data_IF_110299674816
#
_entry.id   IF_110299674816
#
_cell.length_a   1.000
_cell.length_b   1.000
_cell.length_c   1.000
_cell.angle_alpha   90.00
_cell.angle_beta   90.00
_cell.angle_gamma   90.00
#
_symmetry.space_group_name_H-M   'P 1'
#
loop_
_entity.id
_entity.type
_entity.pdbx_description
1 polymer ?
#
# COMPACT_ATOMS: atom_id res chain seq x y z
N UNK A 1 -11.55 0.58 0.66
CA UNK A 1 -10.23 1.14 0.96
C UNK A 1 -9.35 1.22 -0.64
N UNK A 2 -9.00 2.04 -0.98
CA UNK A 2 -8.10 1.57 -2.60
C UNK A 2 -6.49 1.54 -2.39
N UNK A 3 -5.77 0.43 -2.80
CA UNK A 3 -4.58 0.79 -2.83
C UNK A 3 -3.87 1.78 -3.60
N UNK A 4 -4.39 1.83 -4.72
CA UNK A 4 -3.88 3.23 -5.52
C UNK A 4 -3.64 4.71 -4.97
N UNK A 5 -4.26 5.18 -3.79
CA UNK A 5 -4.37 6.46 -3.02
C UNK A 5 -3.18 6.35 -2.00
N UNK A 6 -3.14 5.31 -1.27
CA UNK A 6 -2.16 5.04 -0.57
C UNK A 6 -0.39 4.75 -0.95
N UNK A 7 -0.54 4.36 -2.59
CA UNK A 7 0.57 4.30 -3.09
C UNK A 7 0.61 5.29 -3.97
N UNK A 8 0.06 6.44 -4.38
CA UNK A 8 0.00 7.39 -5.15
C UNK A 8 0.69 8.28 -4.43
N UNK A 9 0.36 8.87 -3.13
CA UNK A 9 0.67 9.66 -2.12
C UNK A 9 1.86 9.24 -1.49
N UNK A 10 2.68 7.64 -1.06
CA UNK A 10 3.53 7.13 -0.62
C UNK A 10 4.29 7.56 -2.11
N UNK A 11 4.82 7.22 -2.64
CA UNK A 11 5.46 7.72 -3.87
C UNK A 11 5.87 9.03 -4.18
N UNK A 12 4.45 9.96 -3.92
CA UNK A 12 5.15 11.46 -4.55
C UNK A 12 5.54 11.73 -2.35
N UNK A 13 5.22 11.28 -1.82
CA UNK A 13 6.18 11.82 -0.56
C UNK A 13 7.66 11.49 -0.80
N UNK A 14 7.91 10.07 -1.26
CA UNK A 14 9.24 9.76 -1.33
C UNK A 14 10.26 10.36 -1.89
N UNK A 15 9.95 11.15 -3.06
CA UNK A 15 10.19 12.09 -4.34
C UNK A 15 10.36 13.65 -3.03
N UNK A 16 9.53 13.85 -2.63
CA UNK A 16 8.78 14.89 -2.12
C UNK A 16 8.46 16.13 -3.35
N UNK A 17 8.40 15.93 -4.44
CA UNK A 17 8.20 16.45 -5.65
C UNK A 17 8.41 14.98 -6.87
N UNK A 18 6.62 14.97 -7.22
CA UNK A 18 6.90 13.45 -8.23
C UNK A 18 6.33 14.41 -9.52
N UNK A 19 6.92 14.11 -10.89
CA UNK A 19 5.38 14.04 -11.90
C UNK A 19 5.07 12.41 -12.01
N UNK A 20 3.72 12.67 -12.71
CA UNK A 20 2.99 11.46 -12.86
C UNK A 20 3.74 10.09 -13.56
N UNK A 21 4.32 10.24 -14.16
CA UNK A 21 5.46 9.53 -14.68
C UNK A 21 6.29 8.70 -13.78
N UNK A 22 6.81 9.25 -12.97
CA UNK A 22 7.91 8.80 -12.01
C UNK A 22 7.04 7.91 -11.37
N UNK A 23 6.02 8.72 -10.57
CA UNK A 23 5.08 7.49 -9.93
C UNK A 23 4.45 6.57 -10.76
N UNK A 24 4.14 6.80 -11.90
CA UNK A 24 3.76 5.26 -12.77
C UNK A 24 5.22 4.34 -12.65
N UNK A 25 6.37 5.01 -12.91
CA UNK A 25 7.88 4.40 -13.00
C UNK A 25 7.64 3.54 -11.54
N UNK A 26 7.43 3.94 -10.46
CA UNK A 26 7.83 3.45 -9.22
C UNK A 26 7.05 2.53 -8.99
N UNK A 27 5.55 2.59 -9.28
CA UNK A 27 4.73 1.17 -8.79
C UNK A 27 5.05 0.27 -9.98
N UNK A 28 5.43 0.38 -11.45
CA UNK A 28 5.96 -0.58 -12.35
C UNK A 28 6.95 -1.07 -11.75
N UNK A 29 8.08 -0.56 -11.37
CA UNK A 29 9.44 -1.11 -10.79
C UNK A 29 8.58 -1.92 -8.98
N UNK A 30 7.73 -1.49 -8.86
CA UNK A 30 7.40 -2.28 -7.24
C UNK A 30 6.35 -3.84 -7.79
N UNK A 31 6.16 -3.97 -8.98
CA UNK A 31 5.78 -4.83 -9.61
C UNK A 31 4.01 -4.72 -9.36
N UNK A 32 3.73 -3.15 -9.08
CA UNK A 32 2.25 -3.18 -8.62
C UNK A 32 1.26 -3.92 -9.66
N UNK A 33 1.51 -4.09 -11.22
CA UNK A 33 0.70 -4.46 -11.71
C UNK A 33 0.21 -5.76 -11.40
N UNK A 34 0.96 -6.99 -10.95
CA UNK A 34 1.29 -8.26 -10.49
C UNK A 34 0.11 -8.03 -9.31
N UNK A 35 -0.13 -7.49 -8.26
CA UNK A 35 -0.50 -7.65 -7.07
C UNK A 35 -1.82 -6.69 -6.70
N UNK A 36 -1.76 -5.63 -7.53
CA UNK A 36 -2.97 -4.62 -7.70
C UNK A 36 -3.75 -4.56 -8.82
N UNK A 37 -4.31 -3.77 -8.62
CA UNK A 37 -5.82 -2.91 -9.95
C UNK A 37 -4.88 -1.62 -10.28
N UNK A 38 -4.13 -1.61 -10.42
CA UNK A 38 -3.49 -0.16 -10.05
C UNK A 38 -2.74 -0.03 -12.16
N UNK A 39 -3.09 0.73 -12.80
CA UNK A 39 -3.15 0.76 -14.06
C UNK A 39 -2.51 2.21 -14.42
N UNK A 40 -2.00 2.42 -15.43
CA UNK A 40 -1.51 3.95 -15.66
C UNK A 40 -2.59 4.61 -16.00
N UNK A 41 -3.72 4.60 -16.54
CA UNK A 41 -4.57 5.48 -16.56
C UNK A 41 -5.05 6.00 -14.93
N UNK A 42 -5.51 5.03 -14.07
CA UNK A 42 -5.54 5.46 -12.60
C UNK A 42 -4.61 6.07 -11.71
N UNK A 43 -3.67 5.98 -12.15
CA UNK A 43 -2.47 6.57 -11.65
C UNK A 43 -2.61 8.27 -11.92
N UNK A 44 -2.46 8.52 -12.83
CA UNK A 44 -3.46 9.92 -13.63
C UNK A 44 -3.97 10.29 -12.63
N UNK A 45 -5.47 9.47 -13.04
CA UNK A 45 -6.96 9.69 -12.13
C UNK A 45 -6.64 9.86 -10.51
N UNK A 46 -5.89 9.39 -9.91
CA UNK A 46 -5.60 9.87 -8.76
C UNK A 46 -5.21 10.89 -8.50
N UNK A 47 -3.96 10.91 -9.13
CA UNK A 47 -3.66 12.70 -8.84
C UNK A 47 -3.94 13.77 -8.66
N UNK A 48 -4.81 13.72 -9.99
CA UNK A 48 -5.61 15.01 -10.74
C UNK A 48 -6.65 14.92 -9.33
N UNK A 49 -7.39 13.70 -8.82
CA UNK A 49 -8.06 13.98 -7.58
C UNK A 49 -7.65 14.04 -6.72
N UNK A 50 -6.51 13.92 -6.08
CA UNK A 50 -5.97 13.89 -5.27
C UNK A 50 -5.65 15.57 -5.18
N UNK A 51 -4.91 16.33 -6.00
CA UNK A 51 -5.01 17.32 -6.47
C UNK A 51 -6.42 18.54 -5.75
N UNK A 52 -7.22 18.35 -6.47
CA UNK A 52 -8.51 18.20 -6.20
C UNK A 52 -9.26 18.40 -5.21
N UNK A 53 -8.64 17.93 -3.75
CA UNK A 53 -8.99 17.35 -2.82
C UNK A 53 -7.96 17.68 -1.74
N UNK A 54 -7.21 18.87 -2.67
CA UNK A 54 -6.05 19.04 -1.61
C UNK A 54 -5.20 18.37 -0.71
N UNK A 55 -5.17 17.57 -1.38
CA UNK A 55 -3.83 16.08 -0.90
C UNK A 55 -2.59 16.44 -1.39
N UNK A 56 -2.83 16.97 -2.93
CA UNK A 56 -1.88 17.37 -3.31
C UNK A 56 -1.69 18.43 -3.99
N UNK A 57 -0.68 19.52 -3.90
CA UNK A 57 -0.24 20.39 -4.93
C UNK A 57 0.21 20.14 -5.98
N UNK A 58 -0.29 21.09 -7.09
CA UNK A 58 -0.19 20.95 -8.35
C UNK A 58 0.87 21.82 -8.64
N UNK A 59 2.09 21.94 -9.03
CA UNK A 59 3.08 22.50 -9.57
C UNK A 59 2.85 22.70 -11.30
N UNK A 60 2.30 23.65 -12.05
CA UNK A 60 2.84 24.50 -13.40
C UNK A 60 4.11 24.57 -13.96
N UNK A 61 4.83 23.39 -14.12
CA UNK A 61 5.77 23.80 -14.54
C UNK A 61 6.51 23.98 -16.00
N UNK A 62 7.05 25.60 -16.40
CA UNK A 62 6.96 26.00 -17.79
C UNK A 62 7.96 25.06 -18.42
N UNK A 63 7.56 24.96 -20.00
CA UNK A 63 7.75 23.96 -21.18
C UNK A 63 9.31 23.83 -20.56
N UNK A 64 10.31 22.70 -20.63
CA UNK A 64 11.73 22.89 -20.44
C UNK A 64 12.10 23.32 -21.60
N UNK A 65 13.75 24.28 -21.80
CA UNK A 65 14.22 24.77 -22.73
C UNK A 65 14.49 23.55 -23.89
N UNK A 66 14.15 22.70 -24.06
CA UNK A 66 14.25 21.53 -24.93
C UNK A 66 13.46 21.16 -25.88
N UNK A 67 11.78 22.08 -25.37
CA UNK A 67 10.34 21.97 -26.01
C UNK A 67 9.54 21.16 -26.02
N UNK A 68 9.82 20.53 -24.42
CA UNK A 68 8.63 19.46 -23.96
C UNK A 68 7.21 19.93 -23.65
N UNK A 69 6.03 19.77 -23.46
CA UNK A 69 4.81 20.08 -23.03
C UNK A 69 5.24 20.34 -21.60
N UNK A 70 4.36 21.67 -20.79
CA UNK A 70 4.36 21.79 -19.84
C UNK A 70 4.01 20.71 -19.06
N UNK A 71 4.75 20.25 -17.79
CA UNK A 71 4.53 18.90 -16.78
C UNK A 71 3.96 19.38 -15.91
N UNK A 72 2.71 18.63 -15.07
CA UNK A 72 2.26 19.70 -13.38
C UNK A 72 3.26 18.40 -12.88
N UNK A 73 3.89 19.18 -11.48
CA UNK A 73 4.51 18.59 -10.43
C UNK A 73 3.56 18.22 -9.51
N UNK A 74 3.68 17.00 -8.47
CA UNK A 74 2.98 16.86 -7.59
C UNK A 74 3.44 16.87 -5.54
N UNK A 75 3.51 17.57 -5.20
CA UNK A 75 3.44 17.73 -3.96
C UNK A 75 2.99 17.76 -2.70
N UNK A 76 3.27 16.38 -1.64
CA UNK A 76 2.06 16.03 -1.09
C UNK A 76 1.82 17.52 -0.13
N UNK A 77 0.28 17.73 1.00
CA UNK A 77 0.36 18.80 1.43
C UNK A 77 0.41 18.37 3.08
N UNK A 78 0.39 18.98 3.51
CA UNK A 78 0.20 18.56 5.04
C UNK A 78 -1.21 17.77 5.58
N UNK A 79 -2.45 18.11 4.90
CA UNK A 79 -3.51 17.43 4.55
C UNK A 79 -3.09 15.75 3.98
N UNK A 80 -2.42 15.92 3.03
CA UNK A 80 -2.27 14.99 2.11
C UNK A 80 -1.29 13.91 2.97
N UNK A 81 -0.45 14.10 3.76
CA UNK A 81 0.68 13.93 4.69
C UNK A 81 0.03 13.17 5.74
N UNK A 82 -1.42 13.71 6.19
CA UNK A 82 -2.29 13.52 7.79
C UNK A 82 -2.68 12.26 6.95
N UNK A 83 -3.37 12.22 5.78
CA UNK A 83 -4.19 11.35 4.79
C UNK A 83 -3.33 9.94 4.32
N UNK A 84 -2.29 9.95 4.04
CA UNK A 84 -1.23 8.79 4.25
C UNK A 84 -1.01 8.21 5.02
N UNK A 85 -0.72 8.81 6.36
CA UNK A 85 -0.47 8.08 7.68
C UNK A 85 -2.12 7.33 7.90
N UNK A 86 -3.28 8.11 7.56
CA UNK A 86 -4.32 7.44 7.93
C UNK A 86 -4.72 6.01 7.60
N UNK A 87 -4.23 6.09 6.31
CA UNK A 87 -4.60 4.86 4.86
C UNK A 87 -3.51 4.14 5.65
N UNK A 88 -2.71 4.41 5.96
CA UNK A 88 -0.96 3.11 6.39
C UNK A 88 -1.96 2.48 7.88
N UNK A 89 -2.10 3.03 8.33
CA UNK A 89 -2.41 2.85 9.74
C UNK A 89 -3.63 1.63 9.62
N UNK A 90 -4.62 2.46 8.78
CA UNK A 90 -5.86 1.43 8.67
C UNK A 90 -5.42 0.26 7.53
N UNK A 91 -4.96 0.53 7.20
CA UNK A 91 -4.53 -0.83 6.18
C UNK A 91 -4.02 -2.13 7.48
N UNK A 92 -2.58 -1.57 7.69
CA UNK A 92 -2.29 -2.41 8.38
C UNK A 92 -2.49 -2.80 9.44
N UNK A 93 -4.13 -2.10 10.39
CA UNK A 93 -4.53 -3.15 11.73
C UNK A 93 -6.12 -3.77 10.94
N UNK A 94 -6.06 -3.11 9.85
CA UNK A 94 -7.91 -3.88 9.37
C UNK A 94 -7.52 -5.37 8.90
N UNK A 95 -8.45 -6.25 9.17
CA UNK A 95 -8.04 -7.51 9.00
C UNK A 95 -8.44 -8.18 7.47
N UNK A 96 -9.65 -7.83 7.23
CA UNK A 96 -10.84 -7.95 6.05
C UNK A 96 -10.08 -6.99 4.84
N UNK A 97 -9.16 -5.88 4.84
CA UNK A 97 -8.66 -5.47 3.42
C UNK A 97 -8.24 -6.07 2.66
N UNK A 98 -8.61 -6.04 1.45
CA UNK A 98 -8.19 -6.71 0.03
C UNK A 98 -6.32 -6.85 0.03
N UNK A 99 -6.11 -7.92 -0.66
CA UNK A 99 -4.25 -8.00 -0.50
C UNK A 99 -3.82 -7.11 -1.00
N UNK A 100 -4.46 -6.40 -2.13
CA UNK A 100 -3.69 -5.28 -2.44
C UNK A 100 -3.19 -3.98 -1.61
N UNK A 101 -4.33 -3.81 -0.81
CA UNK A 101 -4.57 -2.86 0.29
C UNK A 101 -3.01 -2.96 1.04
N UNK A 102 -3.22 -4.70 1.28
CA UNK A 102 -2.25 -4.70 2.87
C UNK A 102 -1.02 -4.63 2.46
N UNK A 103 -0.66 -5.56 0.89
CA UNK A 103 1.00 -5.24 0.21
C UNK A 103 0.97 -3.69 0.25
N UNK A 104 0.65 -2.70 0.00
CA UNK A 104 0.56 -1.18 -0.45
C UNK A 104 1.48 -1.09 0.89
N UNK A 105 0.44 -1.27 2.14
CA UNK A 105 0.44 -0.96 3.84
C UNK A 105 1.74 -1.26 3.94
N UNK A 106 2.39 -2.70 3.82
CA UNK A 106 3.57 -3.57 3.90
C UNK A 106 4.92 -2.72 3.18
N UNK A 107 4.73 -2.39 1.97
CA UNK A 107 5.59 -1.28 1.43
C UNK A 107 6.20 -0.30 1.98
N UNK A 108 5.39 0.42 2.67
CA UNK A 108 5.55 1.85 3.09
C UNK A 108 5.88 1.41 4.84
N UNK A 109 5.84 0.52 5.70
CA UNK A 109 5.59 0.29 7.32
C UNK A 109 6.56 0.62 7.63
N UNK A 110 7.88 1.35 6.92
CA UNK A 110 8.96 2.04 7.46
C UNK A 110 9.15 3.32 7.91
N UNK A 111 8.14 4.12 7.55
CA UNK A 111 7.50 5.13 7.19
C UNK A 111 7.06 5.90 8.59
N UNK A 112 6.53 4.21 9.53
CA UNK A 112 5.96 4.61 10.56
C UNK A 112 7.19 4.41 11.86
N UNK A 113 6.79 4.78 13.05
CA UNK A 113 8.37 4.47 14.06
C UNK A 113 7.82 2.76 14.37
N UNK A 114 9.21 2.18 14.96
CA UNK A 114 9.12 0.82 14.81
C UNK A 114 8.12 0.46 15.65
N UNK A 115 8.16 0.80 16.91
CA UNK A 115 7.19 0.98 17.99
C UNK A 115 5.44 0.65 17.48
N UNK A 116 5.16 1.66 16.74
CA UNK A 116 4.11 1.90 16.46
C UNK A 116 3.64 1.17 15.30
N UNK A 117 4.21 0.88 14.27
CA UNK A 117 4.14 -0.32 13.21
C UNK A 117 3.57 -1.89 14.10
N UNK A 118 4.91 -2.36 14.79
CA UNK A 118 4.56 -3.42 15.93
C UNK A 118 3.18 -3.30 16.70
N UNK A 119 2.60 -1.89 17.52
CA UNK A 119 1.65 -2.40 17.95
C UNK A 119 -0.06 -2.27 17.19
N UNK A 120 -0.02 -1.42 15.85
CA UNK A 120 -0.82 -1.93 14.53
C UNK A 120 -0.76 -3.27 14.22
N UNK A 121 0.32 -4.25 14.29
CA UNK A 121 0.31 -5.29 13.52
C UNK A 121 -0.13 -6.21 14.58
N UNK A 122 0.58 -6.26 16.16
CA UNK A 122 -0.41 -6.94 17.49
C UNK A 122 -2.11 -6.73 16.95
N UNK A 123 -2.37 -5.44 17.24
CA UNK A 123 -3.75 -5.30 17.07
C UNK A 123 -4.50 -6.12 16.33
N UNK A 124 -3.92 -6.19 14.77
CA UNK A 124 -4.00 -6.74 13.26
C UNK A 124 -4.78 -7.95 13.78
N UNK A 125 -3.67 -8.76 14.68
CA UNK A 125 -3.17 -10.34 14.94
C UNK A 125 -4.41 -10.49 16.04
N UNK A 126 -4.96 -9.64 17.10
CA UNK A 126 -5.84 -9.76 17.88
C UNK A 126 -7.01 -9.70 17.11
N UNK A 127 -7.35 -9.09 16.04
CA UNK A 127 -9.13 -8.88 15.33
C UNK A 127 -8.94 -10.13 14.80
N UNK A 128 -8.13 -10.88 13.85
CA UNK A 128 -7.81 -11.98 12.97
C UNK A 128 -8.39 -13.20 14.21
N UNK A 129 -7.85 -13.43 15.06
CA UNK A 129 -8.01 -14.58 16.31
C UNK A 129 -9.37 -14.10 16.80
N UNK A 130 -10.31 -12.88 16.71
CA UNK A 130 -11.40 -12.45 17.83
C UNK A 130 -12.52 -12.73 16.34
N UNK A 131 -11.93 -12.89 15.24
CA UNK A 131 -13.20 -13.19 13.77
C UNK A 131 -12.96 -15.04 13.94
N UNK A 132 -11.91 -15.17 14.16
CA UNK A 132 -11.53 -16.87 13.98
C UNK A 132 -12.47 -17.49 14.76
N UNK A 133 -12.30 -16.68 15.95
CA UNK A 133 -13.18 -17.13 16.69
C UNK A 133 -14.85 -17.13 17.36
N UNK A 134 -15.38 -15.75 16.73
CA UNK A 134 -16.96 -15.48 16.91
C UNK A 134 -17.52 -16.95 15.06
N UNK A 135 -16.30 -16.93 14.37
CA UNK A 135 -16.89 -17.94 13.15
C UNK A 135 -16.88 -19.25 13.56
N UNK A 136 -16.00 -19.80 14.58
CA UNK A 136 -16.05 -21.23 15.27
C UNK A 136 -16.95 -21.41 15.98
N UNK A 137 -17.27 -20.30 16.55
CA UNK A 137 -18.78 -20.35 17.77
C UNK A 137 -19.96 -20.51 17.25
N UNK A 138 -20.38 -19.53 16.12
CA UNK A 138 -21.50 -19.26 15.39
C UNK A 138 -21.69 -20.04 14.42
N UNK A 139 -20.79 -20.59 14.00
CA UNK A 139 -21.07 -21.21 12.13
C UNK A 139 -20.79 -22.26 12.03
N UNK A 140 -19.76 -23.14 12.90
CA UNK A 140 -19.08 -24.30 13.24
C UNK A 140 -20.16 -25.24 13.76
N UNK A 141 -20.92 -26.34 13.61
CA UNK A 141 -21.30 -27.21 14.08
C UNK A 141 -20.35 -28.05 15.11
N UNK A 142 -21.45 -28.74 16.50
CA UNK A 142 -20.42 -29.40 17.24
C UNK A 142 -19.84 -30.21 16.53
N UNK A 143 -20.38 -31.20 15.54
CA UNK A 143 -19.48 -32.29 15.40
C UNK A 143 -18.62 -31.21 13.99
N UNK A 144 -18.13 -30.15 13.69
CA UNK A 144 -17.43 -30.08 12.67
C UNK A 144 -18.18 -29.00 11.56
N UNK A 145 -18.01 -28.67 10.30
CA UNK A 145 -18.15 -27.92 8.76
C UNK A 145 -18.75 -29.29 8.09
N UNK A 146 -18.15 -30.35 8.16
CA UNK A 146 -18.04 -31.64 7.41
C UNK A 146 -19.65 -31.73 7.25
N UNK A 147 -21.16 -31.72 8.10
CA UNK A 147 -22.04 -31.69 8.14
C UNK A 147 -22.65 -31.00 7.31
N UNK A 148 -21.73 -30.00 6.95
CA UNK A 148 -22.47 -28.63 5.99
C UNK A 148 -21.95 -29.14 4.26
N UNK A 149 -21.85 -30.56 4.26
CA UNK A 149 -21.18 -30.94 2.85
C UNK A 149 -20.26 -30.04 1.99
N UNK A 150 -20.13 -29.80 1.05
CA UNK A 150 -19.05 -28.77 0.45
C UNK A 150 -19.57 -27.71 1.11
N UNK A 151 -20.72 -26.62 1.76
CA UNK A 151 -20.24 -25.25 1.81
C UNK A 151 -19.64 -25.62 3.02
N UNK A 152 -19.31 -26.27 4.15
CA UNK A 152 -18.46 -27.02 5.12
C UNK A 152 -16.77 -26.00 4.64
N UNK A 153 -16.43 -26.48 3.19
CA UNK A 153 -15.29 -25.81 2.87
C UNK A 153 -15.39 -24.27 2.87
N UNK A 154 -16.18 -23.83 2.90
CA UNK A 154 -15.60 -22.17 3.12
C UNK A 154 -15.54 -21.81 4.91
N UNK A 155 -15.87 -22.45 5.57
CA UNK A 155 -15.67 -22.23 6.82
C UNK A 155 -14.15 -22.75 6.77
N UNK A 156 -13.98 -23.81 5.99
CA UNK A 156 -12.67 -24.18 6.27
C UNK A 156 -11.08 -23.45 5.77
N UNK A 157 -11.63 -22.52 4.64
CA UNK A 157 -10.64 -21.84 3.80
C UNK A 157 -10.67 -20.72 4.67
N UNK A 158 -11.86 -20.32 5.12
CA UNK A 158 -11.61 -19.07 6.49
C UNK A 158 -11.19 -18.97 7.54
N UNK A 159 -11.64 -20.47 8.04
CA UNK A 159 -9.83 -20.28 9.68
C UNK A 159 -8.86 -20.84 9.26
N UNK A 160 -8.82 -21.48 7.84
CA UNK A 160 -7.20 -21.58 7.32
C UNK A 160 -6.17 -20.27 6.67
N UNK A 161 -7.10 -19.11 6.31
CA UNK A 161 -6.15 -18.34 5.86
C UNK A 161 -6.40 -17.22 7.16
N UNK A 162 -7.05 -17.37 8.13
CA UNK A 162 -7.07 -16.73 9.34
C UNK A 162 -5.76 -17.60 10.58
N UNK A 163 -6.03 -18.25 10.18
CA UNK A 163 -4.43 -18.78 10.86
C UNK A 163 -3.10 -18.65 10.51
N UNK A 164 -3.47 -18.75 8.76
CA UNK A 164 -1.92 -18.77 8.33
C UNK A 164 -1.52 -17.04 8.23
N UNK A 165 -2.35 -15.73 8.45
CA UNK A 165 -2.57 -14.43 8.24
C UNK A 165 -1.74 -14.45 9.90
N UNK A 166 -2.38 -15.04 10.69
CA UNK A 166 -2.21 -14.12 12.27
C UNK A 166 -0.59 -14.96 12.16
N UNK A 167 -0.02 -16.40 11.83
CA UNK A 167 1.03 -16.75 11.97
C UNK A 167 2.14 -15.97 11.11
N UNK A 168 1.74 -15.68 10.09
CA UNK A 168 2.48 -14.17 9.23
C UNK A 168 2.50 -13.55 9.61
N UNK A 169 1.68 -12.83 10.75
CA UNK A 169 1.55 -11.58 10.81
C UNK A 169 2.65 -11.53 12.10
N UNK A 170 2.21 -12.05 12.87
CA UNK A 170 3.39 -12.59 14.35
C UNK A 170 4.88 -13.09 13.66
N UNK A 171 5.30 -13.50 12.63
CA UNK A 171 6.35 -13.63 12.39
C UNK A 171 6.71 -12.52 11.70
N UNK A 172 6.20 -11.73 11.10
CA UNK A 172 6.85 -10.18 10.61
C UNK A 172 6.76 -9.17 12.20
N UNK A 173 6.03 -9.23 13.09
CA UNK A 173 6.31 -8.85 14.26
C UNK A 173 7.76 -9.18 14.95
N UNK A 174 7.89 -10.65 15.14
CA UNK A 174 8.90 -10.62 15.42
C UNK A 174 10.61 -10.40 14.65
N UNK A 175 10.48 -10.81 13.59
CA UNK A 175 11.40 -10.15 12.38
C UNK A 175 11.96 -8.26 12.63
N UNK A 176 10.41 -7.54 12.59
CA UNK A 176 10.87 -6.16 13.32
C UNK A 176 11.19 -6.28 14.37
N UNK A 177 10.91 -7.24 15.70
CA UNK A 177 11.58 -6.80 16.97
C UNK A 177 12.76 -6.94 17.31
N UNK A 178 12.86 -8.23 16.37
CA UNK A 178 14.41 -8.48 16.16
C UNK A 178 15.47 -7.91 15.79
N UNK A 179 15.20 -6.51 15.05
CA UNK A 179 15.97 -5.44 14.43
C UNK A 179 16.24 -5.46 13.02
N UNK A 180 15.26 -6.03 12.39
CA UNK A 180 14.58 -6.18 11.10
C UNK A 180 14.36 -3.93 10.13
N UNK A 181 14.76 -3.81 9.29
CA UNK A 181 14.62 -2.82 8.54
C UNK A 181 14.96 -1.66 9.66
N UNK A 182 15.01 -0.39 9.16
CA UNK A 182 15.14 0.83 9.63
C UNK A 182 13.79 1.85 9.48
N UNK A 183 13.37 1.64 10.78
CA UNK A 183 12.30 2.24 10.60
C UNK A 183 12.13 4.08 11.21
N UNK A 184 11.24 4.81 10.60
CA UNK A 184 11.29 6.56 11.00
C UNK A 184 11.84 6.87 12.13
N UNK A 185 12.82 7.41 12.33
CA UNK A 185 13.42 7.89 13.83
C UNK A 185 14.55 7.20 14.23
N UNK A 186 14.97 6.09 13.64
CA UNK A 186 16.11 5.61 13.70
C UNK A 186 17.46 5.20 12.88
N UNK A 187 17.12 6.18 11.48
CA UNK A 187 18.35 6.88 10.26
C UNK A 187 17.22 7.29 9.15
N UNK A 188 18.23 6.32 8.24
CA UNK A 188 17.04 6.66 7.20
C UNK A 188 16.88 5.01 6.70
N UNK A 189 15.65 5.30 6.27
CA UNK A 189 15.12 4.06 6.34
C UNK A 189 15.10 3.56 4.62
N UNK A 190 14.62 2.33 3.84
CA UNK A 190 15.24 1.92 2.65
C UNK A 190 13.73 2.90 2.17
N UNK A 191 14.28 3.78 1.03
CA UNK A 191 13.60 4.16 -0.36
C UNK A 191 14.10 3.75 -1.52
N UNK A 192 12.62 3.12 -1.68
CA UNK A 192 11.94 1.86 -2.88
C UNK A 192 11.76 2.59 -4.63
N UNK A 193 12.08 4.27 -4.24
CA UNK A 193 11.90 4.79 -5.82
C UNK A 193 12.38 4.42 -6.89
N UNK A 194 12.65 4.44 -7.70
CA UNK A 194 13.72 5.44 -8.87
C UNK A 194 14.75 6.00 -8.76
N UNK A 195 16.09 6.39 -8.66
CA UNK A 195 16.57 8.02 -8.43
C UNK A 195 16.33 8.61 -10.30
N UNK A 196 16.26 10.25 -10.26
CA UNK A 196 16.22 10.40 -11.30
C UNK A 196 17.65 10.23 -12.41
N UNK A 197 16.46 9.93 -13.71
CA UNK A 197 17.35 9.44 -14.56
C UNK A 197 17.44 7.52 -14.75
N UNK A 198 17.46 7.25 -13.74
CA UNK A 198 17.32 5.78 -13.93
C UNK A 198 16.28 4.95 -14.40
N UNK A 199 16.70 4.27 -15.51
CA UNK A 199 15.61 2.98 -16.68
C UNK A 199 15.25 2.37 -15.37
N UNK A 200 13.77 2.25 -15.82
CA UNK A 200 13.48 0.89 -15.17
C UNK A 200 13.28 -0.30 -15.64
N UNK A 201 13.78 -1.53 -14.90
CA UNK A 201 14.06 -2.41 -15.86
C UNK A 201 12.45 -3.58 -16.11
N UNK A 202 11.51 -2.76 -15.11
CA UNK A 202 10.28 -3.56 -15.78
C UNK A 202 9.40 -2.85 -16.58
N UNK A 203 9.78 -1.83 -16.89
CA UNK A 203 9.15 -1.02 -17.98
C UNK A 203 8.32 -1.51 -19.18
N UNK A 204 7.12 -1.44 -19.62
CA UNK A 204 6.93 -2.65 -20.38
C UNK A 204 6.51 -1.28 -21.59
N UNK A 205 7.91 0.16 -22.06
CA UNK A 205 8.18 0.06 -23.28
C UNK A 205 6.93 0.78 -23.72
N UNK A 206 5.55 1.12 -23.25
CA UNK A 206 4.79 1.34 -24.00
C UNK A 206 4.01 2.88 -23.26
N UNK A 207 4.58 3.90 -24.03
CA UNK A 207 4.05 5.17 -23.44
C UNK A 207 2.33 5.21 -23.46
N UNK A 208 2.22 5.97 -22.46
CA UNK A 208 0.98 5.97 -21.92
C UNK A 208 0.27 7.40 -22.14
N UNK A 209 -0.59 8.21 -22.54
CA UNK A 209 -0.97 9.49 -23.03
C UNK A 209 -1.09 10.63 -21.82
N UNK A 210 -0.76 9.76 -20.73
CA UNK A 210 -0.75 10.51 -19.46
C UNK A 210 0.82 11.04 -19.12
N UNK A 211 1.88 9.96 -19.76
CA UNK A 211 3.39 10.64 -19.28
C UNK A 211 3.61 12.25 -20.06
N UNK A 212 2.46 13.10 -21.00
CA UNK A 212 2.85 13.88 -21.42
C UNK A 212 1.87 14.99 -21.26
N UNK A 213 1.36 14.87 -19.80
CA UNK A 213 0.83 15.78 -19.12
C UNK A 213 0.83 16.02 -18.07
#
# INVERSE_FOLDING_TARGET
MSAIRLLVLGAVRQHGRAHGYQVRNDLEYWGAHEWSSAKPGSIYHALKQMAKQGLLLAHEIAPSTAGGPPRTEYEVTDQGTEEYFSLLRAALTSYDQKTDVKSAAIGFIVDLPRAEAVALLKERTRRIEEWRAAVTEHYVPEDGPGQLGHIGEIMNLWIHTADAEAEWTLGLIARIEGGAYTFAGEGEPFVGVLGDGEENPYATGTPHPGDAR
#
